data_IF_950373510861
#
_entry.id   IF_950373510861
#
_cell.length_a   1.000
_cell.length_b   1.000
_cell.length_c   1.000
_cell.angle_alpha   90.00
_cell.angle_beta   90.00
_cell.angle_gamma   90.00
#
_symmetry.space_group_name_H-M   'P 1'
#
loop_
_entity.id
_entity.type
_entity.pdbx_description
1 polymer ?
#
# COMPACT_ATOMS: atom_id res chain seq x y z
N UNK A 1 -12.25 0.00 25.78
CA UNK A 1 -11.27 -0.01 25.37
C UNK A 1 -11.10 -0.30 23.81
N UNK A 2 -9.67 0.14 22.95
CA UNK A 2 -9.06 0.26 22.21
C UNK A 2 -9.01 -0.77 21.20
N UNK A 3 -9.19 -2.20 21.92
CA UNK A 3 -9.48 -3.12 21.41
C UNK A 3 -11.13 -3.38 20.50
N UNK A 4 -11.96 -2.81 21.80
CA UNK A 4 -13.45 -3.05 21.18
C UNK A 4 -13.71 -1.62 19.93
N UNK A 5 -12.71 -0.81 20.12
CA UNK A 5 -12.82 0.04 18.82
C UNK A 5 -12.48 -0.78 17.46
N UNK A 6 -11.16 -1.40 17.20
CA UNK A 6 -10.94 -2.06 16.38
C UNK A 6 -11.12 -3.00 15.69
N UNK A 7 -12.17 -3.77 16.84
CA UNK A 7 -13.60 -5.06 16.44
C UNK A 7 -14.60 -4.16 15.67
N UNK A 8 -15.00 -2.91 16.29
CA UNK A 8 -15.59 -2.54 15.92
C UNK A 8 -15.53 -2.16 14.90
N UNK A 9 -14.40 -1.34 14.54
CA UNK A 9 -14.37 -0.61 12.89
C UNK A 9 -14.00 -1.95 11.73
N UNK A 10 -13.60 -3.39 12.52
CA UNK A 10 -13.44 -4.11 11.29
C UNK A 10 -14.32 -4.62 11.14
N UNK A 11 -15.74 -4.95 12.12
CA UNK A 11 -17.05 -5.09 11.89
C UNK A 11 -17.92 -4.68 10.78
N UNK A 12 -17.76 -2.95 10.87
CA UNK A 12 -18.30 -2.00 10.23
C UNK A 12 -17.85 -2.25 8.36
N UNK A 13 -16.28 -2.35 8.76
CA UNK A 13 -15.78 -2.68 7.37
C UNK A 13 -16.23 -3.63 6.39
N UNK A 14 -16.64 -5.15 7.39
CA UNK A 14 -16.87 -5.92 6.93
C UNK A 14 -18.34 -5.64 6.55
N UNK A 15 -19.26 -5.25 7.22
CA UNK A 15 -20.41 -4.93 7.12
C UNK A 15 -20.78 -4.14 5.79
N UNK A 16 -19.63 -3.33 5.44
CA UNK A 16 -19.63 -2.07 4.23
C UNK A 16 -19.12 -3.12 3.39
N UNK A 17 -18.41 -3.73 2.92
CA UNK A 17 -17.86 -4.49 2.00
C UNK A 17 -19.19 -5.68 1.74
N UNK A 18 -19.69 -6.37 2.31
CA UNK A 18 -21.12 -7.16 2.01
C UNK A 18 -22.42 -6.28 1.48
N UNK A 19 -22.11 -5.14 2.21
CA UNK A 19 -23.19 -4.17 1.20
C UNK A 19 -22.94 -3.55 0.14
N UNK A 20 -21.90 -3.46 -0.11
CA UNK A 20 -20.77 -3.05 -1.57
C UNK A 20 -21.31 -4.30 -2.71
N UNK A 21 -21.22 -5.63 -2.23
CA UNK A 21 -21.01 -6.73 -3.05
C UNK A 21 -22.48 -6.90 -3.21
N UNK A 22 -23.80 -6.80 -2.17
CA UNK A 22 -25.05 -7.19 -2.83
C UNK A 22 -25.53 -5.65 -3.28
N UNK A 23 -25.42 -4.67 -3.26
CA UNK A 23 -25.44 -3.53 -4.27
C UNK A 23 -25.09 -3.91 -5.41
N UNK A 24 -23.64 -4.62 -5.45
CA UNK A 24 -23.27 -4.61 -6.99
C UNK A 24 -24.09 -6.19 -7.73
N UNK A 25 -24.41 -7.04 -6.90
CA UNK A 25 -25.48 -7.83 -6.89
C UNK A 25 -26.81 -7.46 -7.58
N UNK A 26 -27.42 -6.87 -6.33
CA UNK A 26 -28.81 -6.00 -7.15
C UNK A 26 -28.41 -5.71 -8.56
N UNK A 27 -27.61 -4.30 -8.66
CA UNK A 27 -27.50 -4.17 -10.06
C UNK A 27 -27.35 -5.08 -11.68
N UNK A 28 -26.98 -5.72 -10.73
CA UNK A 28 -26.51 -7.12 -12.30
C UNK A 28 -27.82 -8.13 -12.48
N UNK A 29 -28.36 -8.07 -11.21
CA UNK A 29 -29.85 -8.77 -11.27
C UNK A 29 -30.87 -8.56 -12.28
N UNK A 30 -31.65 -9.34 -12.45
CA UNK A 30 -32.83 -8.65 -14.01
C UNK A 30 -33.80 -8.46 -12.81
N UNK A 31 -34.08 -8.47 -11.63
CA UNK A 31 -34.95 -7.88 -10.72
C UNK A 31 -34.30 -6.51 -10.32
N UNK A 32 -33.22 -6.23 -10.39
CA UNK A 32 -32.59 -4.79 -9.70
C UNK A 32 -32.82 -4.57 -8.44
N UNK A 33 -32.97 -3.20 -8.09
CA UNK A 33 -33.41 -3.25 -6.89
C UNK A 33 -34.62 -3.00 -6.26
N UNK A 34 -35.38 -3.85 -6.92
CA UNK A 34 -36.77 -4.23 -6.29
C UNK A 34 -37.47 -3.04 -6.59
N UNK A 35 -38.62 -2.68 -5.36
CA UNK A 35 -39.42 -1.62 -5.47
C UNK A 35 -38.64 -0.49 -4.54
N UNK A 36 -37.76 -0.65 -4.51
CA UNK A 36 -36.85 0.88 -4.07
C UNK A 36 -36.72 1.77 -4.28
N UNK A 37 -37.30 3.20 -4.01
CA UNK A 37 -37.26 4.42 -3.86
C UNK A 37 -35.55 4.60 -4.77
N UNK A 38 -36.01 5.35 -5.82
CA UNK A 38 -34.49 5.92 -6.28
C UNK A 38 -33.71 7.00 -4.99
N UNK A 39 -34.68 7.77 -4.42
CA UNK A 39 -33.67 8.19 -3.39
C UNK A 39 -33.46 7.48 -2.06
N UNK A 40 -33.81 6.02 -1.76
CA UNK A 40 -33.17 5.50 -1.05
C UNK A 40 -32.02 4.71 -1.51
N UNK A 41 -31.90 4.61 -3.14
CA UNK A 41 -30.77 3.79 -3.65
C UNK A 41 -29.51 4.73 -3.99
N UNK A 42 -30.28 5.71 -4.33
CA UNK A 42 -29.00 6.71 -4.04
C UNK A 42 -28.44 7.23 -2.67
N UNK A 43 -29.06 7.12 -1.62
CA UNK A 43 -28.25 7.49 -0.66
C UNK A 43 -27.34 6.29 0.15
N UNK A 44 -28.30 5.13 -0.04
CA UNK A 44 -27.58 3.77 -0.11
C UNK A 44 -26.22 3.59 -0.86
N UNK A 45 -26.26 4.46 -2.13
CA UNK A 45 -24.96 4.37 -3.30
C UNK A 45 -23.58 5.42 -1.79
N UNK A 46 -24.81 6.36 -2.01
CA UNK A 46 -23.31 7.64 -1.14
C UNK A 46 -22.73 7.06 -0.05
N UNK A 47 -23.68 6.21 0.86
CA UNK A 47 -22.97 5.73 2.15
C UNK A 47 -21.97 4.72 1.77
N UNK A 48 -22.30 3.88 0.99
CA UNK A 48 -21.08 2.99 0.77
C UNK A 48 -19.84 3.22 -0.05
N UNK A 49 -20.17 4.52 -0.81
CA UNK A 49 -18.90 5.55 -1.27
C UNK A 49 -18.23 5.95 -0.85
N UNK A 50 -18.41 6.22 0.81
CA UNK A 50 -17.69 6.69 2.21
C UNK A 50 -15.87 6.50 1.73
N UNK A 51 -15.25 7.42 1.46
CA UNK A 51 -13.71 7.22 1.10
C UNK A 51 -13.08 6.39 1.81
N UNK A 52 -12.62 5.67 1.92
CA UNK A 52 -11.27 4.70 2.63
C UNK A 52 -10.41 5.65 3.22
N UNK A 53 -9.99 6.02 4.12
CA UNK A 53 -9.20 6.51 4.67
C UNK A 53 -7.79 6.41 4.58
N UNK A 54 -7.24 6.66 3.60
CA UNK A 54 -6.07 5.83 2.83
C UNK A 54 -4.47 5.76 3.68
N UNK A 55 -4.51 6.99 4.41
CA UNK A 55 -3.90 7.23 5.18
C UNK A 55 -3.97 6.28 6.33
N UNK A 56 -4.63 5.64 6.83
CA UNK A 56 -5.09 4.62 7.92
C UNK A 56 -4.76 2.80 7.39
N UNK A 57 -5.01 3.03 6.65
CA UNK A 57 -5.50 1.63 5.28
C UNK A 57 -3.21 1.67 5.50
N UNK A 58 -2.40 2.42 4.98
CA UNK A 58 -0.59 3.00 4.46
C UNK A 58 -0.15 2.67 5.90
N UNK A 59 -0.70 3.15 6.88
CA UNK A 59 -0.70 2.68 8.38
C UNK A 59 -0.95 1.39 9.09
N UNK A 60 -1.74 0.79 8.47
CA UNK A 60 -2.02 -0.10 8.54
C UNK A 60 -1.10 -1.90 7.47
N UNK A 61 -0.70 -1.42 6.40
CA UNK A 61 -0.15 -2.27 5.93
C UNK A 61 1.25 -1.96 6.18
N UNK A 62 2.36 -0.93 6.97
CA UNK A 62 3.34 -0.74 7.53
C UNK A 62 3.63 -1.48 8.44
N UNK A 63 2.52 -1.77 9.49
CA UNK A 63 2.46 -2.67 10.62
C UNK A 63 2.37 -4.13 10.47
N UNK A 64 1.51 -4.50 9.20
CA UNK A 64 1.43 -6.12 9.24
C UNK A 64 2.56 -6.14 8.01
N UNK A 65 3.32 -5.47 7.34
CA UNK A 65 4.38 -6.18 6.38
C UNK A 65 5.53 -6.16 7.63
N UNK A 66 5.71 -5.79 8.82
CA UNK A 66 6.97 -6.09 9.56
C UNK A 66 7.09 -7.00 10.05
N UNK A 67 8.06 -7.91 8.99
CA UNK A 67 8.48 -8.65 9.77
C UNK A 67 9.28 -9.16 10.71
N UNK A 68 9.40 -9.94 11.71
CA UNK A 68 10.01 -9.97 13.15
C UNK A 68 11.65 -10.47 12.69
N UNK A 69 12.45 -9.74 12.17
CA UNK A 69 14.19 -9.85 11.48
C UNK A 69 14.91 -9.63 12.95
N UNK A 70 15.40 -11.01 13.11
CA UNK A 70 15.71 -11.38 14.44
C UNK A 70 17.32 -11.58 14.42
N UNK A 71 17.82 -10.45 14.74
CA UNK A 71 19.55 -10.57 15.09
C UNK A 71 19.66 -10.96 16.18
N UNK A 72 21.44 -11.77 16.27
CA UNK A 72 22.16 -12.16 17.48
C UNK A 72 22.27 -10.93 17.98
N UNK A 73 22.60 -10.83 19.21
CA UNK A 73 23.27 -9.92 19.93
C UNK A 73 23.61 -9.93 21.54
N UNK A 74 24.70 -10.42 21.56
CA UNK A 74 25.64 -10.32 22.68
C UNK A 74 24.98 -9.91 24.22
N UNK A 75 24.17 -8.56 23.93
CA UNK A 75 23.91 -7.68 25.26
C UNK A 75 22.51 -8.58 25.70
N UNK A 76 22.18 -9.75 24.97
CA UNK A 76 21.08 -10.28 25.16
C UNK A 76 21.24 -11.65 25.55
N UNK A 77 20.87 -12.52 26.56
CA UNK A 77 21.39 -13.94 27.05
C UNK A 77 20.53 -14.63 26.38
N UNK A 78 21.07 -16.00 25.43
CA UNK A 78 20.64 -16.66 25.23
C UNK A 78 19.39 -17.55 26.03
N UNK A 79 18.14 -17.78 25.82
CA UNK A 79 17.06 -18.43 26.89
C UNK A 79 17.81 -20.31 27.14
N UNK A 80 17.55 -20.52 26.12
CA UNK A 80 18.16 -22.31 25.62
C UNK A 80 19.60 -22.54 25.68
N UNK A 81 20.69 -21.78 25.73
CA UNK A 81 22.33 -21.72 25.94
C UNK A 81 22.64 -20.50 26.22
N UNK A 82 22.43 -20.19 27.70
CA UNK A 82 23.05 -19.54 28.30
C UNK A 82 24.84 -19.01 28.36
N UNK A 83 24.95 -17.94 27.90
CA UNK A 83 26.14 -17.52 27.97
C UNK A 83 27.33 -18.38 27.20
N UNK A 84 26.99 -19.56 26.42
CA UNK A 84 27.39 -19.87 25.13
C UNK A 84 27.19 -19.38 23.91
N UNK A 85 26.02 -18.96 23.40
CA UNK A 85 25.57 -18.57 22.47
C UNK A 85 24.87 -16.91 22.52
N UNK A 86 24.96 -16.18 21.62
CA UNK A 86 24.56 -14.59 21.82
C UNK A 86 22.56 -15.22 21.75
N UNK A 87 21.97 -14.33 22.32
CA UNK A 87 20.66 -14.19 22.68
C UNK A 87 19.95 -13.15 21.51
N UNK A 88 18.82 -13.39 21.16
CA UNK A 88 18.19 -12.46 19.83
C UNK A 88 17.47 -11.01 19.92
N UNK A 89 17.42 -10.54 19.75
CA UNK A 89 17.13 -9.11 19.64
C UNK A 89 15.96 -8.64 18.79
N UNK A 90 14.66 -8.72 18.63
CA UNK A 90 14.06 -8.63 17.43
C UNK A 90 14.16 -7.03 17.08
N UNK A 91 14.11 -6.82 16.07
CA UNK A 91 14.38 -5.95 15.27
C UNK A 91 13.09 -5.29 14.62
N UNK A 92 12.18 -4.42 15.13
CA UNK A 92 10.81 -3.97 14.45
C UNK A 92 10.63 -3.08 13.24
N UNK A 93 11.64 -2.87 12.91
CA UNK A 93 11.77 -1.79 11.56
C UNK A 93 11.45 -2.65 10.40
N UNK A 94 10.10 -2.38 10.14
CA UNK A 94 10.04 -2.82 8.16
C UNK A 94 10.39 -1.85 7.63
N UNK A 95 11.44 -2.62 6.58
CA UNK A 95 11.86 -1.92 5.06
C UNK A 95 10.84 -1.70 4.04
N UNK A 96 10.82 -0.86 3.60
CA UNK A 96 9.15 -1.06 2.59
C UNK A 96 9.97 0.00 1.53
N UNK A 97 9.30 -0.34 0.52
CA UNK A 97 10.03 -0.12 -0.85
C UNK A 97 8.68 0.64 -1.39
N UNK A 98 8.72 1.84 -2.14
CA UNK A 98 7.82 2.95 -2.86
C UNK A 98 8.55 3.10 -4.05
N UNK A 99 8.13 2.20 -5.00
CA UNK A 99 7.88 2.55 -6.24
C UNK A 99 6.89 3.59 -6.88
N UNK A 100 7.38 4.58 -7.28
CA UNK A 100 6.83 5.55 -8.37
C UNK A 100 7.06 5.53 -9.42
N UNK A 101 5.65 5.48 -10.12
CA UNK A 101 5.76 5.64 -11.43
C UNK A 101 6.23 7.01 -12.34
N UNK A 102 7.55 6.97 -13.22
CA UNK A 102 7.62 8.43 -13.69
C UNK A 102 6.40 8.89 -14.55
N UNK A 103 5.15 7.71 -15.09
CA UNK A 103 4.46 8.61 -16.45
C UNK A 103 4.11 10.08 -15.66
N UNK A 104 3.90 10.82 -16.81
CA UNK A 104 2.98 11.83 -16.42
C UNK A 104 1.67 12.24 -15.78
N UNK A 105 0.97 11.36 -15.67
CA UNK A 105 -0.27 10.64 -14.40
C UNK A 105 -0.46 10.83 -13.14
N UNK A 106 1.18 10.67 -12.91
CA UNK A 106 0.68 10.88 -11.07
C UNK A 106 1.09 12.34 -10.94
N UNK A 107 0.33 12.45 -10.34
CA UNK A 107 -0.31 14.44 -9.71
C UNK A 107 1.07 14.35 -8.99
N UNK A 108 1.90 15.21 -9.05
CA UNK A 108 2.68 16.71 -7.67
C UNK A 108 2.13 16.57 -6.70
N UNK A 109 0.25 16.76 -6.16
CA UNK A 109 -0.29 17.12 -5.29
C UNK A 109 -0.38 15.80 -4.62
N UNK A 110 -0.59 14.64 -5.18
CA UNK A 110 -0.61 13.20 -4.73
C UNK A 110 0.27 12.88 -3.80
N UNK A 111 2.06 13.40 -4.60
CA UNK A 111 2.87 12.75 -3.76
C UNK A 111 3.19 13.67 -3.10
N UNK A 112 2.98 15.07 -2.89
CA UNK A 112 3.63 15.64 -1.59
C UNK A 112 2.95 15.02 -0.41
N UNK A 113 1.19 14.91 -0.81
CA UNK A 113 0.19 14.02 0.38
C UNK A 113 0.85 13.16 0.79
N UNK A 114 0.93 12.21 -0.15
CA UNK A 114 1.77 11.18 0.30
C UNK A 114 3.11 11.16 1.55
N UNK A 115 3.77 11.78 0.58
CA UNK A 115 5.59 12.25 1.25
C UNK A 115 5.01 12.52 2.86
N UNK A 116 4.34 13.82 3.12
CA UNK A 116 3.88 14.37 3.87
C UNK A 116 3.40 13.00 4.96
N UNK A 117 2.69 12.24 4.52
CA UNK A 117 1.88 11.39 5.74
C UNK A 117 3.41 10.36 5.72
N UNK A 118 4.54 10.29 5.07
CA UNK A 118 5.69 9.13 5.40
C UNK A 118 6.42 9.93 6.69
N UNK A 119 6.31 11.31 6.32
CA UNK A 119 7.30 12.04 7.47
C UNK A 119 6.68 11.70 8.76
N UNK A 120 5.48 11.46 9.10
CA UNK A 120 4.41 11.00 10.80
C UNK A 120 4.97 9.22 10.54
N UNK A 121 4.98 8.13 9.61
CA UNK A 121 5.56 6.65 9.87
C UNK A 121 7.48 7.06 9.51
N UNK A 122 7.67 7.56 9.11
CA UNK A 122 9.16 7.42 9.94
C UNK A 122 10.17 6.24 10.99
N UNK A 123 9.16 6.48 11.98
CA UNK A 123 9.49 5.88 13.03
C UNK A 123 9.51 4.60 13.36
N UNK A 124 8.38 4.20 11.79
CA UNK A 124 8.24 2.42 12.07
C UNK A 124 8.90 1.88 11.06
N UNK A 125 9.46 2.43 10.06
CA UNK A 125 9.70 2.10 8.97
C UNK A 125 10.74 2.93 8.53
N UNK A 126 11.86 2.00 7.31
CA UNK A 126 12.93 2.05 6.70
C UNK A 126 11.93 2.25 4.95
N UNK A 127 11.99 3.58 4.55
CA UNK A 127 11.24 4.00 3.18
C UNK A 127 12.48 3.98 2.17
N UNK A 128 12.68 3.00 1.05
CA UNK A 128 13.39 3.19 -0.59
C UNK A 128 12.43 3.60 -1.46
N UNK A 129 12.38 4.96 -1.91
CA UNK A 129 12.11 5.11 -3.06
C UNK A 129 12.81 4.90 -4.19
N UNK A 130 12.03 4.50 -5.45
CA UNK A 130 12.55 3.59 -6.51
C UNK A 130 11.59 3.94 -7.63
N UNK A 131 12.51 5.38 -8.40
CA UNK A 131 11.99 5.94 -9.11
C UNK A 131 11.40 4.70 -10.60
N UNK A 132 10.28 4.76 -11.50
CA UNK A 132 10.59 3.73 -12.33
C UNK A 132 9.46 4.01 -13.33
N UNK A 133 10.21 3.58 -14.57
CA UNK A 133 9.11 3.37 -16.28
C UNK A 133 9.05 2.26 -16.60
N UNK A 134 9.93 2.34 -17.53
CA UNK A 134 9.89 0.70 -18.53
C UNK A 134 11.11 -0.21 -17.78
N UNK A 135 11.81 0.96 -17.14
CA UNK A 135 13.56 0.21 -16.07
C UNK A 135 13.10 0.89 -14.52
N UNK A 136 14.24 0.53 -13.84
CA UNK A 136 14.57 1.25 -12.35
C UNK A 136 16.17 1.33 -12.75
N UNK A 137 16.21 2.80 -12.67
CA UNK A 137 17.64 3.64 -12.60
C UNK A 137 18.42 3.38 -10.79
N UNK A 138 18.64 1.73 -11.03
CA UNK A 138 19.44 1.52 -10.03
C UNK A 138 20.41 2.84 -8.99
N UNK A 139 20.81 3.90 -9.80
CA UNK A 139 21.56 5.22 -9.79
C UNK A 139 20.42 6.42 -8.74
N UNK A 140 19.44 6.15 -9.03
CA UNK A 140 18.58 7.35 -8.51
C UNK A 140 17.62 6.32 -7.57
N UNK A 141 17.74 5.19 -7.16
CA UNK A 141 17.33 4.21 -6.07
C UNK A 141 18.14 5.28 -4.82
N UNK A 142 16.70 5.84 -3.55
CA UNK A 142 17.29 6.46 -2.28
C UNK A 142 16.44 5.96 -1.36
N UNK A 143 17.06 6.01 0.13
CA UNK A 143 16.35 5.71 1.25
C UNK A 143 16.45 7.13 1.77
N UNK A 144 14.94 7.10 1.71
CA UNK A 144 14.40 8.57 2.01
C UNK A 144 14.20 8.52 3.66
N UNK A 145 14.53 9.97 3.56
CA UNK A 145 14.88 10.41 5.31
C UNK A 145 13.97 11.43 5.73
N UNK A 146 13.53 11.52 7.13
CA UNK A 146 12.57 12.85 7.53
C UNK A 146 13.26 13.81 7.63
N UNK A 147 12.19 14.65 7.02
CA UNK A 147 12.81 15.97 6.52
C UNK A 147 13.31 16.43 5.27
N UNK A 148 13.43 15.51 4.59
CA UNK A 148 13.60 15.49 2.95
C UNK A 148 12.53 15.47 1.82
N UNK A 149 12.09 16.55 1.63
CA UNK A 149 11.36 16.84 0.84
C UNK A 149 11.87 17.17 -0.92
N UNK A 150 12.45 15.70 -0.98
CA UNK A 150 13.22 15.63 -2.53
C UNK A 150 11.30 15.37 -3.45
N UNK A 151 11.64 16.50 -3.99
CA UNK A 151 10.27 16.20 -5.28
C UNK A 151 11.50 15.36 -5.60
N UNK A 152 10.12 14.06 -6.53
CA UNK A 152 10.83 13.36 -7.45
C UNK A 152 11.03 13.66 -8.40
N UNK A 153 12.03 14.39 -9.25
CA UNK A 153 12.80 14.91 -10.37
C UNK A 153 12.13 13.67 -11.33
N UNK A 154 11.14 14.11 -11.81
CA UNK A 154 10.93 13.45 -13.39
C UNK A 154 12.46 12.96 -13.98
N UNK A 155 12.12 11.75 -13.97
CA UNK A 155 13.48 11.31 -14.58
C UNK A 155 13.52 10.56 -16.09
N UNK A 156 12.31 10.53 -16.69
CA UNK A 156 11.86 9.42 -17.67
C UNK A 156 10.50 9.95 -18.31
N UNK A 157 10.05 10.18 -19.36
CA UNK A 157 9.18 10.25 -19.80
C UNK A 157 8.84 8.76 -20.90
N UNK A 158 8.59 7.61 -20.51
CA UNK A 158 8.59 6.11 -21.28
C UNK A 158 7.79 5.70 -21.00
N UNK A 159 6.76 4.44 -21.37
CA UNK A 159 5.87 3.99 -20.73
C UNK A 159 6.18 3.08 -19.50
N UNK A 160 4.61 2.77 -18.49
CA UNK A 160 5.34 2.06 -17.84
C UNK A 160 5.21 0.25 -17.65
N UNK A 161 5.98 0.28 -16.76
CA UNK A 161 5.95 -1.48 -16.46
C UNK A 161 6.76 -1.84 -15.28
N UNK A 162 5.39 -2.12 -14.83
CA UNK A 162 5.17 -2.91 -12.99
C UNK A 162 6.28 -3.94 -13.06
N UNK A 163 6.94 -4.73 -13.84
CA UNK A 163 7.59 -5.94 -13.97
C UNK A 163 8.93 -5.34 -13.04
N UNK A 164 9.35 -4.04 -13.78
CA UNK A 164 10.48 -3.32 -12.87
C UNK A 164 10.90 -3.34 -11.60
N UNK A 165 10.10 -2.50 -11.21
CA UNK A 165 10.08 -2.29 -9.87
C UNK A 165 9.76 -3.49 -8.78
N UNK A 166 9.08 -4.50 -9.28
CA UNK A 166 8.84 -5.84 -9.03
C UNK A 166 10.07 -7.04 -8.95
N UNK A 167 10.61 -6.87 -10.42
CA UNK A 167 12.02 -7.52 -10.62
C UNK A 167 12.93 -6.98 -9.00
N UNK A 168 13.42 -5.91 -9.61
CA UNK A 168 14.04 -4.69 -8.17
C UNK A 168 14.02 -5.47 -6.73
N UNK A 169 12.52 -5.74 -6.57
CA UNK A 169 12.40 -6.03 -4.98
C UNK A 169 12.59 -7.55 -5.00
N UNK A 170 12.38 -8.34 -5.74
CA UNK A 170 12.53 -9.51 -5.88
C UNK A 170 13.88 -10.03 -5.80
N UNK A 171 15.00 -9.36 -6.66
CA UNK A 171 16.24 -9.37 -6.78
C UNK A 171 16.86 -8.82 -5.07
N UNK A 172 16.52 -8.45 -4.68
CA UNK A 172 16.78 -7.79 -3.31
C UNK A 172 16.81 -8.92 -2.37
N UNK A 173 15.56 -9.10 -2.03
CA UNK A 173 14.96 -9.71 -1.21
C UNK A 173 14.58 -9.44 0.27
N UNK A 174 15.27 -8.26 0.58
CA UNK A 174 15.23 -7.68 1.63
C UNK A 174 14.49 -6.53 2.53
N UNK A 175 13.15 -6.26 1.56
CA UNK A 175 12.16 -5.65 1.48
C UNK A 175 10.72 -6.48 2.37
N UNK A 176 10.22 -5.61 3.19
CA UNK A 176 9.03 -6.57 4.04
C UNK A 176 7.49 -6.07 3.40
N UNK A 177 7.51 -5.12 2.95
CA UNK A 177 6.69 -4.29 1.79
C UNK A 177 6.86 -3.82 0.71
N UNK A 178 5.96 -3.72 -0.26
CA UNK A 178 6.23 -2.77 -1.64
C UNK A 178 4.92 -1.59 -1.31
N UNK A 179 4.98 -0.33 -2.16
CA UNK A 179 4.14 0.40 -2.50
C UNK A 179 4.57 0.62 -3.43
N UNK A 180 3.34 0.46 -4.68
CA UNK A 180 3.48 1.13 -5.93
C UNK A 180 2.48 2.58 -6.03
N UNK A 181 2.82 3.77 -6.12
CA UNK A 181 2.12 4.75 -6.49
C UNK A 181 2.27 4.92 -8.04
N UNK A 182 0.71 4.87 -9.15
CA UNK A 182 0.66 4.72 -10.54
C UNK A 182 -0.91 4.88 -10.43
N UNK A 183 -1.32 4.91 -12.12
CA UNK A 183 -2.38 5.73 -12.62
C UNK A 183 -3.30 3.90 -12.72
N UNK A 184 -2.24 3.22 -12.75
CA UNK A 184 -2.84 1.98 -12.98
C UNK A 184 -3.21 1.58 -14.22
N UNK A 185 -2.69 2.70 -15.47
CA UNK A 185 -2.64 1.79 -16.94
C UNK A 185 -1.39 0.92 -17.36
N UNK A 186 -1.32 -0.07 -17.15
CA UNK A 186 -0.71 -0.85 -17.32
C UNK A 186 -0.63 -2.41 -16.96
N UNK A 187 -0.08 -3.27 -17.65
CA UNK A 187 -0.29 -4.72 -17.99
C UNK A 187 0.41 -5.32 -16.60
N UNK A 188 -0.92 -6.14 -15.65
CA UNK A 188 -0.63 -6.85 -14.47
C UNK A 188 1.10 -7.71 -14.27
N UNK A 189 1.77 -6.91 -13.58
CA UNK A 189 3.08 -7.57 -13.08
C UNK A 189 3.22 -8.61 -12.62
N UNK A 190 4.27 -9.42 -12.60
CA UNK A 190 4.61 -10.70 -11.73
C UNK A 190 4.14 -10.81 -10.61
N UNK A 191 4.02 -12.13 -10.01
CA UNK A 191 4.61 -12.32 -8.35
C UNK A 191 5.25 -11.65 -7.86
N UNK A 192 5.03 -10.65 -6.52
CA UNK A 192 6.00 -10.25 -5.68
C UNK A 192 6.31 -11.15 -4.52
N UNK A 193 7.56 -11.22 -4.28
CA UNK A 193 8.05 -11.96 -2.83
C UNK A 193 7.74 -11.16 -1.38
N UNK A 194 7.69 -9.82 -1.45
CA UNK A 194 7.14 -8.74 -0.50
C UNK A 194 5.42 -8.85 -0.63
N UNK A 195 4.76 -7.89 0.43
CA UNK A 195 3.73 -7.93 0.22
C UNK A 195 3.38 -6.64 -0.39
N UNK A 196 2.67 -6.57 -1.47
CA UNK A 196 2.15 -5.37 -2.47
C UNK A 196 1.24 -4.81 -2.28
N UNK A 197 0.81 -3.51 -2.52
CA UNK A 197 -0.08 -2.61 -2.39
C UNK A 197 0.18 -1.60 -2.90
N UNK A 198 -0.99 -1.10 -3.99
CA UNK A 198 -1.37 0.12 -5.21
C UNK A 198 -2.24 1.08 -4.41
N UNK A 199 -1.33 2.14 -5.06
CA UNK A 199 -1.94 3.54 -5.10
C UNK A 199 -1.98 4.26 -5.84
N UNK A 200 -3.23 4.87 -6.55
CA UNK A 200 -3.69 5.49 -7.20
C UNK A 200 -4.57 6.20 -6.67
N UNK A 201 -4.63 7.41 -7.97
CA UNK A 201 -5.74 8.46 -8.11
C UNK A 201 -7.63 7.88 -7.89
N UNK A 202 -8.82 8.44 -7.52
CA UNK A 202 -9.37 7.44 -7.98
C UNK A 202 -10.00 7.00 -9.03
N UNK A 203 -9.78 7.33 -10.54
CA UNK A 203 -10.27 7.25 -11.61
C UNK A 203 -9.06 5.55 -11.64
N UNK A 204 -8.18 5.32 -11.32
CA UNK A 204 -7.29 4.16 -11.46
C UNK A 204 -7.82 2.67 -10.48
N UNK A 205 -8.11 3.25 -9.12
CA UNK A 205 -8.77 2.85 -8.54
C UNK A 205 -10.38 2.34 -8.71
N UNK A 206 -10.91 3.16 -9.67
CA UNK A 206 -12.45 2.72 -10.29
C UNK A 206 -12.23 1.90 -11.67
N UNK A 207 -11.10 1.91 -11.89
CA UNK A 207 -11.03 1.22 -13.93
C UNK A 207 -9.79 1.08 -13.72
N UNK A 208 -8.96 0.20 -12.69
CA UNK A 208 -7.90 -0.34 -12.82
C UNK A 208 -7.47 -1.41 -14.70
N UNK A 209 -6.35 -1.23 -15.08
CA UNK A 209 -6.29 -1.80 -16.50
C UNK A 209 -6.18 -3.52 -15.91
N UNK A 210 -6.37 -3.85 -14.71
CA UNK A 210 -5.99 -5.85 -14.75
C UNK A 210 -6.51 -5.78 -13.15
N UNK A 211 -7.19 -6.72 -13.41
CA UNK A 211 -7.75 -7.44 -12.18
C UNK A 211 -6.56 -8.31 -10.76
N UNK A 212 -6.97 -7.79 -9.57
CA UNK A 212 -5.74 -7.85 -8.79
C UNK A 212 -6.31 -8.12 -7.40
N UNK A 213 -5.87 -9.23 -6.42
CA UNK A 213 -6.88 -9.81 -5.19
C UNK A 213 -5.41 -8.81 -4.26
N UNK A 214 -4.24 -7.91 -4.57
CA UNK A 214 -3.71 -7.06 -4.06
C UNK A 214 -4.61 -5.69 -3.69
N UNK A 215 -4.45 -5.30 -2.47
CA UNK A 215 -4.90 -4.01 -1.81
C UNK A 215 -4.51 -2.73 -3.11
N UNK A 216 -5.81 -2.54 -3.68
CA UNK A 216 -5.76 -0.82 -4.08
C UNK A 216 -6.44 0.16 -3.89
N UNK A 217 -5.65 1.45 -3.41
CA UNK A 217 -6.19 2.71 -2.50
C UNK A 217 -6.11 3.88 -3.49
N UNK A 218 -6.93 4.80 -3.41
CA UNK A 218 -6.78 6.00 -3.70
C UNK A 218 -6.89 6.95 -3.06
N UNK A 219 -5.47 7.43 -3.62
CA UNK A 219 -5.28 9.01 -2.73
C UNK A 219 -5.78 10.12 -2.90
N UNK A 220 -6.42 10.89 -2.05
CA UNK A 220 -7.60 12.44 -2.01
C UNK A 220 -6.55 13.11 -2.33
#
# INVERSE_FOLDING_TARGET
SPEQQAANQMAKERLKQAMKDAAQEASQSAKGWGTMSAEIKKDILKRLESKVDWRKVLRYFIKTSQRASRRSSVKRINKRYAYIHPGKKVQRQAKIAIAIDQSGSVCDEMLSAFFGELNGLAKLAEFTVIPFDTEVPEDKVYVWKKGKSQAAERVSCGGTCFNAPTDYVNKRGDFDGVIILTDMEAPKPKACKAQRMWMTDERGASRPYFKTNERVIAID
#
